data_IF_801568032704
#
_entry.id   IF_801568032704
#
_cell.length_a   1.000
_cell.length_b   1.000
_cell.length_c   1.000
_cell.angle_alpha   90.00
_cell.angle_beta   90.00
_cell.angle_gamma   90.00
#
_symmetry.space_group_name_H-M   'P 1'
#
loop_
_entity.id
_entity.type
_entity.pdbx_description
1 polymer ?
#
# COMPACT_ATOMS: atom_id res chain seq x y z
N UNK A 1 -29.40 55.12 -51.11
CA UNK A 1 -29.56 55.56 -50.02
C UNK A 1 -29.22 54.51 -48.97
N UNK A 2 -29.08 55.18 -47.63
CA UNK A 2 -28.61 54.93 -46.38
C UNK A 2 -28.91 53.77 -45.79
N UNK A 3 -28.27 52.55 -45.59
CA UNK A 3 -28.16 52.36 -43.99
C UNK A 3 -27.13 51.09 -43.51
N UNK A 4 -26.64 51.65 -43.06
CA UNK A 4 -26.34 50.49 -41.92
C UNK A 4 -25.33 51.03 -40.90
N UNK A 5 -25.94 51.57 -39.73
CA UNK A 5 -25.03 51.18 -38.62
C UNK A 5 -25.39 49.94 -37.78
N UNK A 6 -24.43 49.55 -37.63
CA UNK A 6 -24.12 48.34 -36.65
C UNK A 6 -23.13 48.71 -35.51
N UNK A 7 -23.96 48.61 -34.94
CA UNK A 7 -22.80 48.79 -33.23
C UNK A 7 -21.82 47.74 -32.92
N UNK A 8 -21.01 48.45 -32.85
CA UNK A 8 -19.49 47.34 -32.23
C UNK A 8 -19.65 47.78 -30.52
N UNK A 9 -19.76 46.96 -29.95
CA UNK A 9 -19.83 46.21 -28.57
C UNK A 9 -18.23 46.69 -27.61
N UNK A 10 -17.97 47.03 -27.04
CA UNK A 10 -16.94 47.77 -26.21
C UNK A 10 -16.26 46.17 -25.79
N UNK A 11 -14.81 46.16 -26.20
CA UNK A 11 -14.04 45.03 -25.76
C UNK A 11 -13.50 45.01 -24.41
N UNK A 12 -14.32 43.78 -23.90
CA UNK A 12 -13.70 43.27 -22.46
C UNK A 12 -12.59 43.17 -22.51
N UNK A 13 -11.66 43.97 -21.17
CA UNK A 13 -10.00 43.40 -20.70
C UNK A 13 -10.17 42.57 -20.52
N UNK A 14 -8.69 41.94 -20.90
CA UNK A 14 -8.48 40.27 -20.58
C UNK A 14 -8.31 40.33 -19.45
N UNK A 15 -8.86 39.60 -18.18
CA UNK A 15 -8.40 39.11 -16.77
C UNK A 15 -6.98 39.03 -16.48
N UNK A 16 -5.86 39.38 -15.97
CA UNK A 16 -4.99 39.16 -15.52
C UNK A 16 -5.01 37.65 -15.37
N UNK A 17 -3.87 37.08 -15.42
CA UNK A 17 -3.47 35.43 -15.58
C UNK A 17 -3.29 35.26 -14.01
N UNK A 18 -3.90 33.67 -13.22
CA UNK A 18 -3.72 33.37 -12.03
C UNK A 18 -2.34 33.28 -11.64
N UNK A 19 -1.72 33.86 -10.63
CA UNK A 19 -0.57 34.11 -10.35
C UNK A 19 0.20 32.68 -10.60
N UNK A 20 1.33 32.13 -10.68
CA UNK A 20 1.47 30.77 -10.17
C UNK A 20 1.75 30.49 -8.93
N UNK A 21 1.34 29.48 -8.87
CA UNK A 21 1.59 28.27 -7.34
C UNK A 21 2.55 28.48 -6.60
N UNK A 22 2.58 29.10 -5.43
CA UNK A 22 3.71 29.29 -4.51
C UNK A 22 4.69 27.82 -4.55
N UNK A 23 5.83 27.90 -5.42
CA UNK A 23 7.00 27.03 -5.15
C UNK A 23 6.88 26.09 -3.35
N UNK A 24 7.02 24.81 -3.80
CA UNK A 24 7.04 24.13 -2.17
C UNK A 24 8.73 24.35 -1.84
N UNK A 25 8.13 25.16 -1.02
CA UNK A 25 9.50 25.84 -0.23
C UNK A 25 10.49 24.60 0.60
N UNK A 26 11.77 24.98 0.96
CA UNK A 26 12.73 24.35 1.37
C UNK A 26 12.30 23.69 1.94
N UNK A 27 12.37 22.27 2.58
CA UNK A 27 11.50 21.51 3.82
C UNK A 27 12.45 21.80 4.82
N UNK A 28 12.20 22.21 5.56
CA UNK A 28 13.46 22.34 6.75
C UNK A 28 14.16 20.41 7.00
N UNK A 29 15.68 20.91 7.61
CA UNK A 29 16.42 19.74 7.38
C UNK A 29 15.73 18.98 8.88
N UNK A 30 15.20 19.48 9.56
CA UNK A 30 14.35 19.48 10.93
C UNK A 30 13.08 18.86 10.44
N UNK A 31 12.20 19.23 9.93
CA UNK A 31 11.06 19.06 9.02
C UNK A 31 11.13 16.72 8.62
N UNK A 32 12.34 16.89 7.74
CA UNK A 32 13.00 15.67 7.35
C UNK A 32 13.50 14.75 8.28
N UNK A 33 14.03 15.45 9.46
CA UNK A 33 14.58 14.45 10.54
C UNK A 33 12.85 13.82 11.01
N UNK A 34 12.47 14.84 11.66
CA UNK A 34 11.25 14.00 11.84
C UNK A 34 10.31 13.04 11.16
N UNK A 35 10.05 13.65 10.13
CA UNK A 35 8.90 12.77 8.89
C UNK A 35 10.00 11.15 9.18
N UNK A 36 11.76 11.84 8.53
CA UNK A 36 12.25 9.72 8.99
C UNK A 36 12.13 8.85 10.06
N UNK A 37 11.80 10.03 11.38
CA UNK A 37 11.82 9.21 12.61
C UNK A 37 10.58 8.49 13.06
N UNK A 38 9.21 9.08 12.29
CA UNK A 38 8.00 8.67 12.41
C UNK A 38 8.05 7.61 10.92
N UNK A 39 8.67 7.59 10.52
CA UNK A 39 8.71 6.54 9.25
C UNK A 39 9.38 5.39 10.11
N UNK A 40 10.84 5.34 10.57
CA UNK A 40 11.35 4.69 11.56
C UNK A 40 10.50 3.81 12.72
N UNK A 41 9.49 4.37 13.19
CA UNK A 41 8.87 4.26 14.61
C UNK A 41 7.37 3.60 13.45
N UNK A 42 7.05 3.63 12.72
CA UNK A 42 5.78 2.91 12.21
C UNK A 42 6.42 1.42 11.78
N UNK A 43 7.45 1.54 11.14
CA UNK A 43 8.31 0.35 10.74
C UNK A 43 8.69 -0.24 11.65
N UNK A 44 8.98 -0.58 12.68
CA UNK A 44 9.23 -1.02 14.16
C UNK A 44 8.16 -1.62 14.62
N UNK A 45 6.77 -0.95 14.57
CA UNK A 45 5.97 -0.90 15.24
C UNK A 45 5.05 -1.95 14.21
N UNK A 46 5.26 -2.22 13.13
CA UNK A 46 4.35 -3.81 12.05
C UNK A 46 3.88 -2.61 10.63
N UNK A 47 4.04 -1.56 10.79
CA UNK A 47 3.13 -0.56 9.66
C UNK A 47 3.44 -0.86 8.41
N UNK A 48 4.74 -0.79 7.91
CA UNK A 48 4.87 -1.60 6.92
C UNK A 48 4.48 -2.95 6.02
N UNK A 49 4.41 -3.73 7.29
CA UNK A 49 3.68 -4.98 7.25
C UNK A 49 2.39 -4.99 7.04
N UNK A 50 1.23 -4.18 7.80
CA UNK A 50 -0.19 -4.26 7.49
C UNK A 50 -0.12 -3.31 6.37
N UNK A 51 1.01 -2.52 5.64
CA UNK A 51 0.73 -1.80 4.40
C UNK A 51 0.90 -3.02 3.22
N UNK A 52 1.65 -3.72 3.35
CA UNK A 52 1.74 -5.23 2.55
C UNK A 52 1.23 -6.15 2.59
N UNK A 53 0.41 -6.31 3.87
CA UNK A 53 -0.41 -7.11 3.96
C UNK A 53 -2.30 -6.74 3.31
N UNK A 54 -1.95 -5.07 3.63
CA UNK A 54 -3.42 -4.03 2.97
C UNK A 54 -3.73 -4.84 1.49
N UNK A 55 -1.82 -4.49 0.61
CA UNK A 55 -1.76 -4.76 -0.53
C UNK A 55 -2.42 -6.00 -1.45
N UNK A 56 -1.48 -7.07 -0.61
CA UNK A 56 -2.05 -8.26 -1.00
C UNK A 56 -3.27 -8.81 -1.05
N UNK A 57 -3.68 -8.03 0.10
CA UNK A 57 -5.55 -8.55 0.16
C UNK A 57 -6.32 -7.49 -1.15
N UNK A 58 -5.61 -6.72 -1.33
CA UNK A 58 -6.06 -5.51 -2.63
C UNK A 58 -5.98 -6.65 -3.93
N UNK A 59 -4.75 -6.77 -4.38
CA UNK A 59 -4.41 -7.95 -5.01
C UNK A 59 -5.35 -8.93 -5.28
N UNK A 60 -6.09 -9.84 -4.40
CA UNK A 60 -6.69 -10.86 -4.11
C UNK A 60 -8.36 -10.28 -4.68
N UNK A 61 -8.62 -9.49 -4.22
CA UNK A 61 -9.88 -8.28 -4.81
C UNK A 61 -10.21 -8.23 -6.43
N UNK A 62 -8.60 -7.77 -6.95
CA UNK A 62 -8.31 -7.52 -8.37
C UNK A 62 -8.59 -8.61 -8.83
N UNK A 63 -8.40 -10.11 -8.38
CA UNK A 63 -7.79 -11.00 -9.11
C UNK A 63 -9.24 -11.65 -9.24
N UNK A 64 -10.22 -12.10 -7.46
CA UNK A 64 -11.39 -11.74 -7.50
C UNK A 64 -12.22 -10.98 -8.70
N UNK A 65 -12.05 -10.40 -9.12
CA UNK A 65 -13.06 -8.90 -9.91
C UNK A 65 -12.63 -9.52 -11.42
N UNK A 66 -11.19 -10.15 -11.88
CA UNK A 66 -11.09 -10.56 -13.74
C UNK A 66 -11.96 -11.99 -13.50
N UNK A 67 -11.37 -13.07 -12.15
CA UNK A 67 -12.33 -14.13 -12.59
C UNK A 67 -13.24 -13.83 -12.88
N UNK A 68 -14.39 -12.85 -11.90
CA UNK A 68 -15.80 -12.98 -12.38
C UNK A 68 -16.09 -12.60 -13.51
N UNK A 69 -14.94 -11.41 -14.53
CA UNK A 69 -15.63 -10.58 -15.46
C UNK A 69 -15.54 -11.86 -16.38
N UNK A 70 -14.37 -12.47 -16.53
CA UNK A 70 -13.94 -13.73 -17.56
C UNK A 70 -15.36 -14.40 -17.27
N UNK A 71 -15.87 -14.90 -16.17
CA UNK A 71 -16.85 -16.50 -15.95
C UNK A 71 -18.40 -15.33 -16.74
N UNK A 72 -18.82 -14.31 -16.37
CA UNK A 72 -19.47 -13.60 -16.68
C UNK A 72 -19.54 -13.65 -18.63
N UNK A 73 -18.12 -12.91 -19.04
CA UNK A 73 -18.22 -13.13 -20.06
C UNK A 73 -18.25 -14.73 -21.13
N UNK A 74 -18.05 -15.72 -20.62
CA UNK A 74 -18.11 -16.80 -21.14
C UNK A 74 -19.30 -17.15 -21.07
N UNK A 75 -20.14 -16.91 -19.95
CA UNK A 75 -21.96 -17.15 -19.81
C UNK A 75 -22.60 -16.14 -20.57
N UNK A 76 -22.16 -14.88 -20.96
CA UNK A 76 -22.84 -14.01 -21.95
C UNK A 76 -22.50 -14.67 -23.62
N UNK A 77 -21.25 -15.30 -24.15
CA UNK A 77 -21.07 -15.98 -25.35
C UNK A 77 -21.87 -17.18 -25.68
N UNK A 78 -21.63 -18.25 -23.77
CA UNK A 78 -22.68 -19.27 -23.97
C UNK A 78 -23.52 -19.71 -23.04
N UNK A 79 -24.95 -19.38 -22.80
CA UNK A 79 -25.71 -18.74 -21.73
C UNK A 79 -26.07 -20.07 -21.24
N UNK A 80 -25.69 -21.15 -21.96
CA UNK A 80 -26.25 -22.85 -21.55
C UNK A 80 -24.85 -23.75 -21.24
N UNK A 81 -23.70 -23.11 -21.01
CA UNK A 81 -22.51 -23.55 -20.77
C UNK A 81 -22.93 -23.93 -19.39
N UNK A 82 -23.09 -25.38 -18.82
CA UNK A 82 -23.17 -26.10 -17.88
C UNK A 82 -21.17 -26.28 -17.41
N UNK A 83 -20.84 -25.52 -16.12
CA UNK A 83 -20.06 -26.02 -15.89
C UNK A 83 -19.91 -27.31 -15.32
N UNK A 84 -18.77 -27.74 -15.41
CA UNK A 84 -18.59 -29.24 -15.41
C UNK A 84 -18.79 -29.50 -14.24
N UNK A 85 -19.02 -30.77 -13.75
CA UNK A 85 -19.71 -31.33 -12.30
C UNK A 85 -18.35 -31.26 -11.29
N UNK A 86 -18.20 -30.26 -10.37
CA UNK A 86 -17.28 -30.05 -9.66
C UNK A 86 -16.83 -28.95 -9.59
N UNK A 87 -16.80 -28.47 -10.58
CA UNK A 87 -16.09 -26.55 -11.25
C UNK A 87 -16.46 -25.92 -10.12
N UNK A 88 -15.33 -25.61 -9.44
CA UNK A 88 -15.63 -24.65 -8.33
C UNK A 88 -15.09 -23.36 -9.46
N UNK A 89 -16.27 -21.95 -9.12
CA UNK A 89 -15.56 -20.51 -9.48
C UNK A 89 -14.14 -20.45 -8.96
N UNK A 90 -13.35 -20.35 -10.07
CA UNK A 90 -12.02 -19.76 -9.66
C UNK A 90 -11.81 -18.92 -8.38
N UNK A 91 -12.75 -17.84 -8.49
CA UNK A 91 -13.20 -17.06 -7.03
C UNK A 91 -14.67 -17.06 -6.41
N UNK A 92 -15.05 -17.17 -5.60
CA UNK A 92 -16.26 -16.99 -5.02
C UNK A 92 -16.40 -15.86 -4.87
N UNK A 93 -17.60 -14.92 -4.59
CA UNK A 93 -18.07 -13.81 -4.41
C UNK A 93 -18.06 -14.10 -2.82
N UNK A 94 -17.82 -14.77 -1.70
CA UNK A 94 -17.71 -14.48 -0.28
C UNK A 94 -16.03 -14.66 -0.13
N UNK A 95 -14.89 -15.24 -1.10
CA UNK A 95 -13.41 -14.67 -0.86
C UNK A 95 -13.45 -12.99 -1.38
N UNK A 96 -13.44 -12.80 -2.54
CA UNK A 96 -13.75 -11.39 -2.79
C UNK A 96 -14.06 -10.82 -1.70
N UNK A 97 -15.38 -10.52 -0.68
CA UNK A 97 -15.92 -9.80 0.18
C UNK A 97 -14.84 -10.38 1.18
N UNK A 98 -14.24 -11.29 1.59
CA UNK A 98 -12.80 -11.54 2.75
C UNK A 98 -12.10 -10.62 2.21
N UNK A 99 -11.37 -10.72 1.35
CA UNK A 99 -10.02 -9.91 0.84
C UNK A 99 -10.83 -8.65 1.24
N UNK A 100 -11.68 -8.37 0.33
CA UNK A 100 -11.96 -6.40 0.69
C UNK A 100 -12.35 -6.25 2.19
N UNK A 101 -12.64 -6.84 3.22
CA UNK A 101 -12.80 -6.71 4.16
C UNK A 101 -11.69 -6.46 5.24
N UNK A 102 -10.53 -7.44 4.86
CA UNK A 102 -9.18 -7.83 5.52
C UNK A 102 -8.29 -6.52 5.15
N UNK A 103 -8.04 -6.15 3.57
CA UNK A 103 -7.18 -4.80 3.36
C UNK A 103 -8.02 -3.45 3.64
N UNK A 104 -9.52 -3.57 4.03
CA UNK A 104 -10.04 -2.12 4.59
C UNK A 104 -9.58 -2.31 5.89
N UNK A 105 -9.28 -2.99 6.54
CA UNK A 105 -9.29 -3.56 8.19
C UNK A 105 -7.54 -3.76 8.46
N UNK A 106 -6.71 -4.15 7.38
CA UNK A 106 -5.31 -3.57 7.26
C UNK A 106 -5.39 -2.09 7.12
N UNK A 107 -5.44 -1.71 6.45
CA UNK A 107 -5.16 -0.32 5.81
C UNK A 107 -5.89 0.87 6.61
N UNK A 108 -6.67 0.58 7.76
CA UNK A 108 -7.59 1.38 8.45
C UNK A 108 -6.25 0.95 9.66
N UNK A 109 -5.98 0.42 10.53
CA UNK A 109 -5.24 -0.02 11.09
C UNK A 109 -3.58 0.37 11.19
N UNK A 110 -3.06 0.39 9.74
CA UNK A 110 -2.08 1.23 9.26
C UNK A 110 -2.41 2.72 9.31
N UNK A 111 -3.37 3.29 8.91
CA UNK A 111 -3.51 4.81 8.90
C UNK A 111 -3.54 4.80 10.36
N UNK A 112 -4.08 4.48 11.54
CA UNK A 112 -4.45 4.70 12.79
C UNK A 112 -3.04 4.37 13.34
N UNK A 113 -2.20 3.48 12.93
CA UNK A 113 -0.41 2.87 13.43
C UNK A 113 -0.04 4.65 13.31
N UNK A 114 0.07 4.80 12.14
CA UNK A 114 0.50 5.95 11.77
C UNK A 114 0.53 7.38 12.19
N UNK A 115 -0.92 7.75 12.50
CA UNK A 115 -1.23 8.66 13.38
C UNK A 115 -0.24 8.57 14.79
N UNK A 116 -0.81 7.42 15.14
CA UNK A 116 0.03 7.09 16.52
C UNK A 116 1.26 7.75 16.78
N UNK A 117 1.92 6.56 15.57
CA UNK A 117 3.76 7.31 15.59
C UNK A 117 4.43 8.89 15.43
N UNK A 118 2.88 9.54 14.43
CA UNK A 118 3.26 10.60 14.50
C UNK A 118 3.26 11.86 15.46
N UNK A 119 1.96 11.14 16.54
CA UNK A 119 1.64 11.64 17.45
C UNK A 119 2.76 11.50 18.42
N UNK A 120 3.07 10.65 18.77
CA UNK A 120 4.28 10.05 20.05
C UNK A 120 5.65 10.88 19.58
N UNK A 121 6.34 11.40 18.28
CA UNK A 121 7.20 11.78 17.94
C UNK A 121 7.47 12.76 18.39
N UNK A 122 5.47 13.58 18.01
CA UNK A 122 5.09 15.51 18.25
C UNK A 122 5.46 15.43 19.78
N UNK A 123 5.05 14.71 20.65
CA UNK A 123 4.54 14.49 22.37
C UNK A 123 6.07 14.75 22.82
N UNK A 124 6.92 13.99 22.32
CA UNK A 124 8.61 13.18 22.53
C UNK A 124 9.45 14.86 22.17
N UNK A 125 9.28 15.60 21.44
CA UNK A 125 10.01 16.84 20.81
C UNK A 125 9.45 18.01 21.97
N UNK A 126 7.97 18.22 22.37
CA UNK A 126 7.17 18.94 23.30
C UNK A 126 7.44 18.61 24.61
N UNK A 127 7.63 17.48 25.09
CA UNK A 127 8.46 17.24 26.41
C UNK A 127 9.53 17.31 26.67
N UNK A 128 10.64 17.28 25.91
CA UNK A 128 11.71 17.93 25.57
C UNK A 128 12.33 18.14 24.30
N UNK A 129 12.28 19.60 24.33
CA UNK A 129 12.52 20.87 22.88
C UNK A 129 13.83 20.74 23.32
N UNK A 130 14.36 19.92 21.75
CA UNK A 130 15.55 20.17 21.66
C UNK A 130 15.80 21.49 21.35
N UNK A 131 17.27 22.19 21.22
CA UNK A 131 17.92 23.20 21.41
C UNK A 131 18.41 23.28 19.87
N UNK A 132 18.98 22.41 19.02
CA UNK A 132 19.76 22.28 18.54
C UNK A 132 19.18 21.07 17.46
N UNK A 133 19.60 20.52 16.26
CA UNK A 133 19.67 19.25 15.58
C UNK A 133 20.03 18.35 15.65
N UNK A 134 21.20 18.66 17.02
CA UNK A 134 22.44 16.93 17.11
C UNK A 134 21.39 16.60 18.61
N UNK A 135 20.97 17.15 19.44
CA UNK A 135 19.59 17.09 20.36
C UNK A 135 18.65 16.31 19.65
N UNK A 136 17.40 17.08 18.64
CA UNK A 136 16.55 16.52 18.00
C UNK A 136 17.12 14.73 17.58
N UNK A 137 18.62 14.44 17.28
CA UNK A 137 18.61 13.32 16.45
C UNK A 137 18.74 12.09 17.29
N UNK A 138 19.28 12.99 18.43
CA UNK A 138 19.49 12.28 19.94
C UNK A 138 18.50 11.60 20.18
N UNK A 139 17.26 12.33 20.31
CA UNK A 139 16.05 11.91 20.64
C UNK A 139 15.33 11.09 20.03
N UNK A 140 15.07 11.45 18.70
CA UNK A 140 14.49 11.05 17.68
C UNK A 140 14.99 9.53 17.49
N UNK A 141 16.64 9.31 17.99
CA UNK A 141 16.76 7.54 17.88
C UNK A 141 16.79 6.79 19.10
N UNK A 142 16.33 7.66 20.08
CA UNK A 142 16.14 7.26 21.25
C UNK A 142 14.51 6.61 20.99
N UNK A 143 13.91 7.32 20.87
CA UNK A 143 12.54 6.89 20.15
C UNK A 143 12.62 5.94 19.85
N UNK A 144 13.02 5.91 18.58
CA UNK A 144 13.08 5.04 17.21
C UNK A 144 14.03 3.50 17.51
N UNK A 145 14.80 3.35 19.19
CA UNK A 145 15.57 2.49 19.35
C UNK A 145 15.51 0.74 18.64
N UNK A 146 16.71 0.61 17.79
CA UNK A 146 16.40 -0.33 17.24
C UNK A 146 15.93 -0.95 15.80
N UNK A 147 14.84 -0.40 15.37
CA UNK A 147 14.34 -0.11 13.76
C UNK A 147 15.82 -0.19 13.11
N UNK A 148 16.03 -0.93 12.56
CA UNK A 148 16.74 -0.77 11.03
C UNK A 148 15.80 -0.43 10.23
N UNK A 149 15.83 1.03 9.64
CA UNK A 149 14.37 1.13 8.36
C UNK A 149 15.14 0.30 7.30
N UNK A 150 14.75 -0.59 6.57
CA UNK A 150 14.98 -1.07 5.50
C UNK A 150 14.33 0.07 4.72
N UNK A 151 15.00 0.98 4.15
CA UNK A 151 14.54 1.77 3.06
C UNK A 151 14.22 0.51 1.80
N UNK A 152 12.76 0.54 1.63
CA UNK A 152 12.90 -0.50 0.26
C UNK A 152 12.92 0.50 -1.09
N UNK A 153 14.32 0.15 -1.64
CA UNK A 153 13.97 1.10 -2.73
C UNK A 153 12.87 0.74 -3.86
N UNK A 154 12.81 1.75 -4.84
CA UNK A 154 11.62 1.68 -5.79
C UNK A 154 11.61 0.68 -6.11
N UNK A 155 12.68 -0.04 -6.90
CA UNK A 155 13.15 -1.64 -7.45
C UNK A 155 12.95 -2.52 -6.73
N UNK A 156 12.50 -2.35 -5.22
CA UNK A 156 11.75 -3.71 -4.13
C UNK A 156 10.52 -3.27 -4.23
N UNK A 157 10.32 -2.37 -4.02
CA UNK A 157 8.65 -1.97 -4.43
C UNK A 157 7.77 -3.22 -5.75
N UNK A 158 8.61 -2.81 -6.95
CA UNK A 158 8.31 -3.15 -7.88
C UNK A 158 8.29 -4.82 -7.93
N UNK A 159 9.55 -5.35 -7.67
CA UNK A 159 9.66 -6.26 -7.55
C UNK A 159 8.58 -7.36 -6.33
N UNK A 160 8.41 -6.70 -5.11
CA UNK A 160 7.44 -6.74 -4.49
C UNK A 160 5.60 -7.53 -4.98
N UNK A 161 5.58 -5.98 -5.88
CA UNK A 161 4.51 -6.40 -6.49
C UNK A 161 4.33 -7.02 -7.22
N UNK A 162 4.97 -7.57 -8.03
CA UNK A 162 5.61 -8.69 -9.31
C UNK A 162 5.22 -9.68 -8.95
N UNK A 163 6.09 -9.72 -7.87
CA UNK A 163 5.82 -11.66 -7.01
C UNK A 163 4.50 -11.02 -6.29
N UNK A 164 3.73 -10.40 -5.29
CA UNK A 164 2.78 -10.63 -4.97
C UNK A 164 1.80 -11.05 -6.04
N UNK A 165 1.54 -10.34 -7.29
CA UNK A 165 0.66 -11.02 -8.71
C UNK A 165 0.79 -12.06 -8.79
N UNK A 166 2.32 -12.97 -9.16
CA UNK A 166 2.49 -14.10 -9.25
C UNK A 166 1.86 -15.17 -8.13
N UNK A 167 2.25 -14.54 -7.04
CA UNK A 167 1.79 -15.29 -5.75
C UNK A 167 0.07 -15.45 -5.97
N UNK A 168 -0.52 -14.60 -6.12
CA UNK A 168 -2.18 -14.36 -6.51
C UNK A 168 -2.81 -14.93 -7.20
N UNK A 169 -1.83 -15.06 -8.73
CA UNK A 169 -2.16 -16.44 -9.69
C UNK A 169 -1.95 -17.57 -9.39
N UNK A 170 -0.74 -18.20 -8.22
CA UNK A 170 -0.49 -19.78 -7.96
C UNK A 170 -1.12 -20.54 -7.12
N UNK A 171 -1.24 -19.59 -5.91
CA UNK A 171 -1.27 -19.88 -4.85
C UNK A 171 -3.16 -19.93 -4.40
N UNK A 172 -3.58 -20.54 -3.72
CA UNK A 172 -4.71 -20.67 -3.59
C UNK A 172 -5.33 -19.70 -2.44
N UNK A 173 -6.57 -19.22 -2.21
CA UNK A 173 -6.98 -17.92 -1.70
C UNK A 173 -6.87 -18.47 -0.34
N UNK A 174 -6.75 -19.84 0.28
CA UNK A 174 -6.47 -19.52 1.77
C UNK A 174 -5.17 -19.47 2.33
N UNK A 175 -4.06 -19.78 1.26
CA UNK A 175 -2.40 -20.11 1.58
C UNK A 175 -2.30 -18.46 1.40
N UNK A 176 -2.99 -17.54 0.72
CA UNK A 176 -2.67 -16.41 0.74
C UNK A 176 -2.90 -15.61 2.03
N UNK A 177 -4.05 -16.05 2.43
CA UNK A 177 -4.71 -15.30 3.80
C UNK A 177 -3.73 -16.29 4.71
N UNK A 178 -3.59 -16.91 4.61
CA UNK A 178 -2.44 -17.75 5.98
C UNK A 178 -0.94 -16.83 5.49
N UNK A 179 -0.83 -16.70 4.62
CA UNK A 179 -0.09 -15.91 4.38
C UNK A 179 0.44 -14.15 4.69
N UNK A 180 -0.52 -13.92 4.78
CA UNK A 180 -0.83 -12.25 5.10
C UNK A 180 -1.15 -12.24 6.31
N UNK A 181 -1.64 -13.42 7.08
CA UNK A 181 -2.13 -13.40 8.93
C UNK A 181 -0.46 -13.53 9.19
N UNK A 182 0.08 -14.56 8.25
CA UNK A 182 1.56 -14.75 9.44
C UNK A 182 2.63 -13.66 9.15
N UNK A 183 2.66 -12.59 8.10
CA UNK A 183 3.15 -11.68 7.75
C UNK A 183 2.75 -10.31 8.95
N UNK A 184 1.58 -10.04 9.25
CA UNK A 184 0.84 -9.30 10.28
C UNK A 184 1.09 -9.41 11.58
N UNK A 185 1.43 -10.91 11.71
CA UNK A 185 1.69 -11.63 13.43
C UNK A 185 3.25 -11.41 13.63
N UNK A 186 4.11 -11.55 12.39
CA UNK A 186 5.21 -11.20 12.29
C UNK A 186 6.08 -12.76 13.01
N UNK A 187 5.31 -13.57 12.75
CA UNK A 187 5.46 -15.20 13.09
C UNK A 187 6.52 -15.87 12.39
N UNK A 188 7.86 -15.91 12.53
CA UNK A 188 8.84 -16.56 11.49
C UNK A 188 8.70 -17.79 11.90
N UNK A 189 8.26 -18.50 12.43
CA UNK A 189 8.04 -20.43 12.63
C UNK A 189 7.19 -20.52 12.02
N UNK A 190 5.90 -19.80 11.86
CA UNK A 190 5.23 -20.02 11.10
C UNK A 190 5.37 -19.64 9.08
N UNK A 191 6.01 -18.86 9.18
CA UNK A 191 6.11 -18.22 7.67
C UNK A 191 6.97 -19.32 7.63
N UNK A 192 8.39 -19.79 8.30
CA UNK A 192 9.02 -20.76 7.49
C UNK A 192 8.12 -22.01 7.51
N UNK A 193 7.41 -22.73 8.21
CA UNK A 193 6.74 -23.44 8.10
C UNK A 193 5.78 -23.63 6.49
N UNK A 194 4.85 -22.54 6.54
CA UNK A 194 4.63 -22.00 5.50
C UNK A 194 5.55 -21.87 4.42
N UNK A 195 6.47 -21.66 3.82
CA UNK A 195 7.19 -21.51 2.87
C UNK A 195 7.85 -23.01 2.29
N UNK A 196 7.97 -23.81 3.57
CA UNK A 196 8.86 -25.14 3.15
C UNK A 196 8.12 -25.90 2.71
N UNK A 197 6.79 -25.67 2.91
CA UNK A 197 5.29 -26.56 2.28
C UNK A 197 5.36 -25.85 0.66
N UNK A 198 5.85 -25.23 0.67
CA UNK A 198 5.96 -25.21 -1.04
C UNK A 198 7.40 -25.33 -1.80
N UNK A 199 7.37 -25.51 -3.35
CA UNK A 199 8.29 -25.62 -3.79
C UNK A 199 9.10 -24.30 -3.71
N UNK A 200 10.73 -24.94 -4.58
CA UNK A 200 12.01 -23.55 -4.20
C UNK A 200 11.53 -22.56 -4.66
N UNK A 201 10.93 -22.41 -6.43
CA UNK A 201 10.88 -21.25 -6.95
C UNK A 201 9.53 -20.53 -6.23
N UNK A 202 8.34 -20.92 -5.55
CA UNK A 202 7.64 -20.52 -4.66
C UNK A 202 8.05 -19.16 -3.68
N UNK A 203 9.46 -20.16 -2.63
CA UNK A 203 9.52 -19.98 -1.72
C UNK A 203 10.51 -18.42 -1.69
N UNK A 204 10.86 -18.24 -3.19
CA UNK A 204 11.64 -17.50 -3.42
C UNK A 204 10.56 -15.69 -3.18
N UNK A 205 9.66 -16.37 -4.46
CA UNK A 205 8.80 -15.06 -4.79
C UNK A 205 7.79 -15.14 -3.80
N UNK A 206 7.72 -15.86 -2.33
CA UNK A 206 6.88 -15.75 -1.09
C UNK A 206 7.74 -14.65 -0.28
N UNK A 207 9.29 -15.02 -0.33
CA UNK A 207 10.22 -13.86 0.65
C UNK A 207 10.48 -12.46 -0.15
N UNK A 208 10.50 -12.68 -1.57
CA UNK A 208 10.34 -11.30 -2.67
C UNK A 208 8.99 -10.66 -2.02
N UNK A 209 7.98 -11.36 -2.06
CA UNK A 209 6.52 -10.47 -1.90
C UNK A 209 6.88 -9.72 -0.55
N UNK A 210 7.08 -10.32 0.41
CA UNK A 210 7.25 -10.11 1.56
C UNK A 210 7.90 -8.81 2.04
N UNK A 211 9.24 -8.47 0.75
CA UNK A 211 10.18 -7.67 1.22
C UNK A 211 11.19 -8.47 1.52
N UNK A 212 11.27 -9.54 2.09
CA UNK A 212 12.42 -10.26 3.20
C UNK A 212 13.03 -10.85 2.07
N UNK A 213 14.81 -10.73 2.07
CA UNK A 213 15.65 -11.27 1.66
C UNK A 213 15.87 -12.86 2.01
N UNK A 214 15.56 -13.56 1.30
CA UNK A 214 15.82 -14.96 1.32
C UNK A 214 17.28 -15.09 1.99
N UNK A 215 17.53 -15.36 3.13
CA UNK A 215 18.72 -16.15 3.98
C UNK A 215 19.29 -17.30 2.90
#
# INVERSE_FOLDING_TARGET
MSNKQFRTAPSEKPAPAPAPAPDPGPVSARDELVKQAVARLFEARGGTQLVKAARLAEICVEGAQKCREADNRRLEEEPMAMRAKGERPIYTVSEGRLHMRDMVRYSQEAARLQERCEREVREAIEMTPPRNERELCVLLERLTCGAKVEFMLPENIEAMETAGRELAATLKPEALRELAQISVLRDADRLQAFVERHPPEMRVKIFTALGLHAA
#
